data_IF_054358323827
#
_entry.id   IF_054358323827
#
_cell.length_a   1.000
_cell.length_b   1.000
_cell.length_c   1.000
_cell.angle_alpha   90.00
_cell.angle_beta   90.00
_cell.angle_gamma   90.00
#
_symmetry.space_group_name_H-M   'P 1'
#
loop_
_entity.id
_entity.type
_entity.pdbx_description
1 polymer ?
#
# COMPACT_ATOMS: atom_id res chain seq x y z
N UNK A 1 5.23 4.72 19.63
CA UNK A 1 5.83 4.86 18.10
C UNK A 1 7.14 4.27 17.51
N UNK A 2 7.67 3.37 18.96
CA UNK A 2 8.81 2.31 17.65
C UNK A 2 7.96 0.87 17.80
N UNK A 3 6.87 0.86 18.33
CA UNK A 3 5.87 -0.32 18.20
C UNK A 3 4.81 -1.02 17.42
N UNK A 4 4.06 0.44 16.74
CA UNK A 4 3.26 0.45 16.05
C UNK A 4 3.54 0.19 14.52
N UNK A 5 4.97 1.06 14.46
CA UNK A 5 5.54 0.38 13.07
C UNK A 5 6.04 -1.03 12.99
N UNK A 6 6.40 -1.69 13.95
CA UNK A 6 6.51 -2.57 13.77
C UNK A 6 5.74 -3.71 13.71
N UNK A 7 4.22 -3.45 14.43
CA UNK A 7 3.14 -3.92 13.98
C UNK A 7 2.85 -4.13 12.66
N UNK A 8 2.80 -2.69 12.22
CA UNK A 8 2.76 -2.48 10.63
C UNK A 8 3.44 -3.03 9.54
N UNK A 9 4.98 -3.62 9.97
CA UNK A 9 5.40 -4.22 9.49
C UNK A 9 5.43 -5.59 9.44
N UNK A 10 4.73 -5.99 10.45
CA UNK A 10 4.73 -7.46 10.65
C UNK A 10 2.74 -7.82 9.53
N UNK A 11 1.94 -6.80 9.85
CA UNK A 11 1.30 -6.77 9.06
C UNK A 11 1.39 -7.05 7.26
N UNK A 12 2.26 -5.98 6.67
CA UNK A 12 2.46 -6.03 5.55
C UNK A 12 3.40 -6.91 5.22
N UNK A 13 4.10 -7.61 5.73
CA UNK A 13 4.83 -9.25 5.74
C UNK A 13 3.62 -10.28 5.86
N UNK A 14 2.80 -9.73 6.59
CA UNK A 14 1.68 -11.35 6.35
C UNK A 14 0.71 -11.04 5.23
N UNK A 15 0.41 -9.82 4.55
CA UNK A 15 -0.62 -9.56 3.45
C UNK A 15 0.63 -10.11 2.69
N UNK A 16 1.77 -10.06 2.08
CA UNK A 16 2.47 -10.66 0.72
C UNK A 16 2.94 -12.18 0.96
N UNK A 17 2.50 -12.26 2.34
CA UNK A 17 2.82 -13.97 2.44
C UNK A 17 1.18 -14.19 2.20
N UNK A 18 -0.01 -14.10 2.60
CA UNK A 18 -0.95 -13.94 2.04
C UNK A 18 -1.55 -13.59 0.10
N UNK A 19 -1.04 -13.03 0.02
CA UNK A 19 -0.58 -12.53 -2.16
C UNK A 19 -0.06 -13.89 -2.57
N UNK A 20 0.90 -14.84 -2.16
CA UNK A 20 1.46 -15.89 -2.67
C UNK A 20 0.54 -17.28 -2.20
N UNK A 21 -0.30 -17.18 -1.06
CA UNK A 21 -0.91 -18.16 -0.42
C UNK A 21 -1.85 -19.07 -1.21
N UNK A 22 -1.37 -20.57 -0.68
CA UNK A 22 -2.90 -21.02 -1.41
C UNK A 22 -3.75 -22.13 -0.64
N UNK A 23 -4.57 -22.82 -0.29
CA UNK A 23 -5.13 -23.42 0.23
C UNK A 23 -4.22 -23.89 1.64
N UNK A 24 -2.96 -24.42 1.83
CA UNK A 24 -2.60 -24.86 2.64
C UNK A 24 -1.70 -23.93 3.54
N UNK A 25 -0.93 -23.55 2.41
CA UNK A 25 -0.08 -22.19 3.24
C UNK A 25 -0.95 -21.27 3.86
N UNK A 26 -2.43 -21.06 3.00
CA UNK A 26 -3.14 -19.58 3.89
C UNK A 26 -3.45 -19.53 5.13
N UNK A 27 -3.35 -20.89 6.42
CA UNK A 27 -3.88 -20.12 7.67
C UNK A 27 -2.82 -20.09 8.53
N UNK A 28 -1.40 -20.01 8.11
CA UNK A 28 -1.06 -18.96 8.93
C UNK A 28 -0.60 -17.64 9.16
N UNK A 29 -0.11 -17.27 7.83
CA UNK A 29 -0.74 -15.93 7.39
C UNK A 29 -1.81 -15.21 7.32
N UNK A 30 -2.87 -15.42 7.42
CA UNK A 30 -3.66 -15.11 7.78
C UNK A 30 -4.26 -14.93 9.40
N UNK A 31 -3.76 -16.17 10.01
CA UNK A 31 -3.93 -16.24 11.80
C UNK A 31 -3.20 -14.72 12.04
N UNK A 32 -1.63 -14.42 11.49
CA UNK A 32 -0.53 -13.57 11.94
C UNK A 32 -1.29 -12.08 11.98
N UNK A 33 -1.94 -11.82 10.41
CA UNK A 33 -2.38 -11.15 10.06
C UNK A 33 -3.16 -10.63 11.37
N UNK A 34 -4.47 -11.53 11.42
CA UNK A 34 -5.57 -11.06 12.68
C UNK A 34 -5.21 -11.13 13.96
N UNK A 35 -4.10 -11.65 14.30
CA UNK A 35 -3.41 -11.63 15.38
C UNK A 35 -2.97 -10.16 15.58
N UNK A 36 -2.10 -9.57 15.00
CA UNK A 36 -1.33 -8.22 14.76
C UNK A 36 -2.48 -7.28 14.83
N UNK A 37 -3.42 -7.55 14.42
CA UNK A 37 -4.62 -6.43 13.82
C UNK A 37 -5.47 -6.03 15.48
N UNK A 38 -4.73 -7.15 16.55
CA UNK A 38 -5.55 -7.57 17.61
C UNK A 38 -5.00 -7.21 18.56
N UNK A 39 -3.62 -6.79 18.51
CA UNK A 39 -2.24 -6.07 19.29
C UNK A 39 -2.64 -5.09 20.23
N UNK A 40 -2.28 -5.19 21.59
CA UNK A 40 -3.00 -4.34 22.40
C UNK A 40 -3.05 -2.98 22.27
N UNK A 41 -1.97 -2.27 21.12
CA UNK A 41 -1.42 -1.36 20.67
C UNK A 41 -3.06 -0.43 19.77
N UNK A 42 -3.26 -1.40 19.08
CA UNK A 42 -4.43 -1.00 18.10
C UNK A 42 -6.13 -1.65 18.85
N UNK A 43 -6.00 -1.88 20.22
CA UNK A 43 -7.38 -1.83 20.72
C UNK A 43 -8.32 -0.58 20.72
N UNK A 44 -7.51 0.77 20.82
CA UNK A 44 -8.22 2.16 20.94
C UNK A 44 -8.65 1.99 19.67
N UNK A 45 -8.08 1.99 18.20
CA UNK A 45 -8.46 2.72 16.94
C UNK A 45 -9.56 1.26 16.60
N UNK A 46 -9.61 -0.87 17.23
CA UNK A 46 -10.20 -1.07 16.10
C UNK A 46 -11.23 -1.31 17.42
N UNK A 47 -11.30 -0.71 18.35
CA UNK A 47 -12.40 -0.63 19.02
C UNK A 47 -14.21 0.30 18.72
N UNK A 48 -13.36 1.65 18.68
CA UNK A 48 -13.76 2.83 17.47
C UNK A 48 -14.45 2.31 16.60
N UNK A 49 -13.49 1.64 15.25
CA UNK A 49 -14.20 1.13 14.61
C UNK A 49 -15.31 -0.02 14.80
N UNK A 50 -15.36 -0.34 15.59
CA UNK A 50 -16.31 -1.81 15.62
C UNK A 50 -17.77 -1.82 16.53
N UNK A 51 -17.67 -0.17 16.81
CA UNK A 51 -18.85 0.53 18.07
C UNK A 51 -19.91 0.28 17.02
N UNK A 52 -19.98 0.89 16.33
CA UNK A 52 -21.35 0.73 15.41
C UNK A 52 -21.55 0.14 14.46
N UNK A 53 -20.99 -0.91 14.34
CA UNK A 53 -21.21 -1.96 12.60
C UNK A 53 -21.93 -3.53 13.52
N UNK A 54 -22.60 -4.31 12.23
CA UNK A 54 -23.14 -5.10 12.72
C UNK A 54 -22.89 -5.75 11.94
N UNK A 55 -21.70 -6.90 12.00
CA UNK A 55 -21.29 -8.09 11.01
C UNK A 55 -22.14 -8.81 10.88
N UNK A 56 -23.40 -9.43 11.40
CA UNK A 56 -24.40 -10.31 10.88
C UNK A 56 -25.31 -10.36 10.57
N UNK A 57 -25.57 -8.92 10.91
CA UNK A 57 -26.86 -7.89 10.02
C UNK A 57 -26.16 -7.73 8.69
N UNK A 58 -24.97 -7.42 8.76
CA UNK A 58 -24.37 -7.43 7.29
C UNK A 58 -24.47 -8.50 6.48
N UNK A 59 -23.88 -9.41 6.81
CA UNK A 59 -24.05 -10.70 6.55
C UNK A 59 -25.00 -11.33 5.82
N UNK A 60 -26.18 -11.05 6.65
CA UNK A 60 -27.51 -11.44 6.18
C UNK A 60 -27.89 -10.37 5.42
N UNK A 61 -28.02 -9.04 5.13
CA UNK A 61 -28.11 -8.57 4.22
C UNK A 61 -27.16 -8.79 2.71
N UNK A 62 -25.82 -9.05 2.88
CA UNK A 62 -25.31 -9.78 1.68
C UNK A 62 -26.12 -10.82 1.07
N UNK A 63 -26.47 -11.91 1.87
CA UNK A 63 -26.41 -13.34 1.04
C UNK A 63 -28.11 -12.79 0.34
N UNK A 64 -29.09 -12.14 0.87
CA UNK A 64 -30.09 -11.20 0.16
C UNK A 64 -29.79 -11.25 -1.81
N UNK A 65 -27.99 -10.77 -2.07
CA UNK A 65 -27.84 -10.62 -3.13
C UNK A 65 -27.80 -11.52 -3.80
N UNK A 66 -27.54 -13.01 -3.45
CA UNK A 66 -27.16 -14.05 -4.17
C UNK A 66 -28.42 -14.84 -5.04
N UNK A 67 -27.94 -14.60 -6.60
CA UNK A 67 -28.48 -15.55 -7.30
C UNK A 67 -28.36 -16.86 -7.32
N UNK A 68 -28.86 -17.40 -8.33
CA UNK A 68 -29.05 -18.86 -8.81
C UNK A 68 -27.38 -19.18 -9.51
N UNK A 69 -26.63 -18.32 -9.25
CA UNK A 69 -25.60 -18.79 -9.99
C UNK A 69 -24.15 -18.51 -8.68
N UNK A 70 -23.62 -19.71 -8.19
CA UNK A 70 -22.04 -19.34 -7.50
C UNK A 70 -21.86 -18.18 -8.20
N UNK A 71 -21.28 -17.36 -6.40
CA UNK A 71 -20.18 -16.28 -7.09
C UNK A 71 -20.76 -14.87 -7.62
N UNK A 72 -22.12 -14.95 -7.60
CA UNK A 72 -22.72 -13.62 -8.06
C UNK A 72 -23.50 -13.11 -6.35
N UNK A 73 -22.87 -13.54 -5.48
CA UNK A 73 -23.23 -13.16 -4.45
C UNK A 73 -22.51 -11.39 -4.29
N UNK A 74 -23.39 -10.42 -3.59
CA UNK A 74 -22.45 -8.94 -3.70
C UNK A 74 -22.60 -8.90 -1.98
N UNK A 75 -21.33 -8.55 -1.10
CA UNK A 75 -21.00 -8.02 -0.43
C UNK A 75 -22.09 -6.20 0.22
N UNK A 76 -23.13 -6.49 1.25
CA UNK A 76 -23.48 -5.03 0.98
C UNK A 76 -22.84 -3.86 1.76
N UNK A 77 -21.92 -3.41 1.57
CA UNK A 77 -21.09 -2.85 1.96
C UNK A 77 -21.96 -1.32 2.25
N UNK A 78 -21.25 -0.75 3.66
CA UNK A 78 -22.04 0.74 3.27
C UNK A 78 -21.40 1.81 3.00
N UNK A 79 -21.69 2.92 2.90
CA UNK A 79 -21.23 3.86 2.22
C UNK A 79 -20.08 4.70 2.80
N UNK A 80 -20.64 5.24 3.92
CA UNK A 80 -19.82 5.16 5.37
C UNK A 80 -17.95 4.85 5.62
N UNK A 81 -17.32 5.29 5.42
CA UNK A 81 -15.53 4.68 5.49
C UNK A 81 -15.32 3.91 6.95
N UNK A 82 -16.02 4.08 7.73
CA UNK A 82 -15.23 4.00 8.65
C UNK A 82 -16.28 2.53 9.54
N UNK A 83 -17.69 3.04 8.86
CA UNK A 83 -18.11 1.19 8.87
C UNK A 83 -17.60 0.12 8.26
N UNK A 84 -17.51 0.57 6.76
CA UNK A 84 -16.71 -0.33 6.23
C UNK A 84 -15.38 -0.97 6.56
N UNK A 85 -14.40 0.12 7.09
CA UNK A 85 -12.93 -0.73 7.56
C UNK A 85 -12.90 -1.33 9.06
N UNK A 86 -14.61 -1.17 9.79
CA UNK A 86 -15.12 -1.87 10.77
C UNK A 86 -15.42 -3.40 10.43
N UNK A 87 -16.43 -3.47 9.68
CA UNK A 87 -17.18 -4.64 8.83
C UNK A 87 -15.64 -5.18 8.31
N UNK A 88 -14.80 -4.54 7.24
CA UNK A 88 -13.42 -5.41 7.07
C UNK A 88 -13.17 -6.68 8.22
N UNK A 89 -12.88 -5.14 9.07
CA UNK A 89 -12.10 -6.15 10.45
C UNK A 89 -12.69 -7.17 11.23
N UNK A 90 -14.07 -7.26 11.71
CA UNK A 90 -14.94 -8.00 11.48
C UNK A 90 -15.20 -9.08 11.15
N UNK A 91 -15.03 -8.68 10.17
CA UNK A 91 -15.37 -10.10 8.88
C UNK A 91 -13.30 -10.87 8.82
N UNK A 92 -12.57 -9.95 9.12
CA UNK A 92 -11.25 -10.69 9.25
C UNK A 92 -11.34 -11.36 10.24
N UNK A 93 -12.02 -11.46 11.65
CA UNK A 93 -11.87 -11.59 13.00
C UNK A 93 -12.75 -13.20 12.94
N UNK A 94 -13.62 -13.45 11.87
CA UNK A 94 -14.50 -13.84 11.83
C UNK A 94 -14.03 -15.53 11.58
N UNK A 95 -13.21 -15.42 10.53
CA UNK A 95 -12.11 -16.33 10.27
C UNK A 95 -10.76 -16.43 11.21
N UNK A 96 -10.18 -16.17 12.15
CA UNK A 96 -9.27 -16.36 12.68
C UNK A 96 -9.06 -17.84 12.97
N UNK A 97 -10.07 -18.39 14.08
CA UNK A 97 -9.92 -19.91 14.65
C UNK A 97 -10.18 -20.78 13.36
N UNK A 98 -10.89 -20.36 12.38
CA UNK A 98 -11.08 -21.45 10.91
C UNK A 98 -10.72 -20.47 10.18
N UNK A 99 -9.38 -20.52 9.36
CA UNK A 99 -9.06 -20.16 7.99
C UNK A 99 -9.64 -20.74 6.78
N UNK A 100 -9.91 -21.54 7.22
CA UNK A 100 -10.10 -22.81 5.57
C UNK A 100 -11.56 -22.25 5.30
N UNK A 101 -12.29 -21.64 6.02
CA UNK A 101 -13.95 -20.99 5.99
C UNK A 101 -13.72 -20.04 5.42
N UNK A 102 -12.52 -19.41 5.18
CA UNK A 102 -11.98 -18.03 4.31
C UNK A 102 -12.66 -18.07 2.86
N UNK A 103 -12.00 -19.44 2.62
CA UNK A 103 -12.30 -19.84 1.07
C UNK A 103 -13.61 -20.57 0.30
N UNK A 104 -14.66 -21.03 1.34
CA UNK A 104 -15.78 -20.89 0.76
C UNK A 104 -16.52 -19.84 0.46
N UNK A 105 -16.18 -18.63 1.71
CA UNK A 105 -16.33 -17.38 1.70
C UNK A 105 -15.68 -16.53 0.27
N UNK A 106 -14.37 -16.36 0.26
CA UNK A 106 -14.11 -16.29 -1.44
C UNK A 106 -14.40 -16.53 -2.53
N UNK A 107 -14.75 -17.87 -2.65
CA UNK A 107 -15.45 -18.25 -3.78
C UNK A 107 -16.64 -17.61 -3.82
N UNK A 108 -17.84 -17.64 -2.65
CA UNK A 108 -19.20 -17.50 -2.84
C UNK A 108 -19.19 -15.30 -2.95
N UNK A 109 -18.13 -14.89 -2.54
CA UNK A 109 -18.16 -13.02 -2.49
C UNK A 109 -16.90 -12.99 -3.23
N UNK A 110 -16.49 -13.06 -4.24
CA UNK A 110 -15.09 -12.40 -4.46
C UNK A 110 -14.56 -13.86 -5.69
N UNK A 111 -15.98 -13.94 -6.95
CA UNK A 111 -15.78 -14.63 -8.28
C UNK A 111 -14.50 -14.74 -8.99
N UNK A 112 -13.58 -15.91 -8.69
CA UNK A 112 -12.49 -15.91 -9.36
C UNK A 112 -12.56 -17.86 -10.39
N UNK A 113 -11.79 -17.56 -11.54
CA UNK A 113 -12.05 -19.03 -12.18
C UNK A 113 -11.38 -19.84 -11.67
N UNK A 114 -11.52 -20.11 -9.99
CA UNK A 114 -10.63 -21.36 -9.37
C UNK A 114 -10.75 -20.76 -7.97
N UNK A 115 -10.71 -21.56 -6.85
CA UNK A 115 -10.46 -21.20 -5.06
C UNK A 115 -9.30 -20.02 -5.18
N UNK A 116 -8.27 -20.44 -5.82
CA UNK A 116 -6.95 -19.61 -5.36
C UNK A 116 -7.61 -18.47 -6.02
N UNK A 117 -7.75 -18.18 -7.08
CA UNK A 117 -8.41 -16.90 -7.82
C UNK A 117 -9.03 -15.97 -6.57
N UNK A 118 -10.03 -17.05 -6.48
CA UNK A 118 -11.52 -16.27 -5.25
C UNK A 118 -10.92 -15.52 -3.75
N UNK A 119 -9.46 -16.68 -3.52
CA UNK A 119 -8.39 -16.36 -2.20
C UNK A 119 -7.76 -15.10 -3.08
N UNK A 120 -7.19 -14.97 -3.97
CA UNK A 120 -6.65 -13.60 -4.47
C UNK A 120 -6.74 -12.47 -4.45
N UNK A 121 -8.59 -12.43 -5.14
CA UNK A 121 -9.19 -11.70 -5.38
C UNK A 121 -9.78 -10.62 -4.06
N UNK A 122 -10.17 -12.31 -3.08
CA UNK A 122 -10.44 -11.40 -1.52
C UNK A 122 -9.70 -10.99 -0.74
N UNK A 123 -7.84 -11.22 -1.38
CA UNK A 123 -6.77 -10.27 -0.84
C UNK A 123 -6.23 -9.11 -1.26
N UNK A 124 -6.73 -9.24 -2.68
CA UNK A 124 -6.53 -7.71 -3.40
C UNK A 124 -7.70 -7.03 -3.13
N UNK A 125 -8.63 -7.23 -3.32
CA UNK A 125 -9.68 -6.17 -3.36
C UNK A 125 -10.76 -5.99 -1.83
N UNK A 126 -9.75 -6.67 -0.88
CA UNK A 126 -10.29 -6.71 0.21
C UNK A 126 -9.13 -6.24 1.72
N UNK A 127 -8.71 -7.15 1.62
CA UNK A 127 -7.40 -7.05 2.75
C UNK A 127 -6.46 -6.10 2.08
N UNK A 128 -5.45 -5.89 1.08
CA UNK A 128 -5.21 -4.79 0.82
C UNK A 128 -5.13 -2.99 1.17
N UNK A 129 -6.61 -3.22 0.65
CA UNK A 129 -7.31 -1.65 0.69
C UNK A 129 -7.81 -1.50 1.82
N UNK A 130 -8.08 -2.27 2.99
CA UNK A 130 -8.22 -2.44 4.71
C UNK A 130 -6.82 -1.94 5.72
N UNK A 131 -5.89 -2.43 4.79
CA UNK A 131 -4.60 -2.81 5.88
C UNK A 131 -3.84 -1.09 5.35
N UNK A 132 -4.21 -1.06 4.47
CA UNK A 132 -3.76 0.83 3.63
C UNK A 132 -4.82 1.64 4.41
N UNK A 133 -6.00 1.51 4.47
CA UNK A 133 -7.22 2.62 4.99
C UNK A 133 -6.64 2.84 6.43
N UNK A 134 -6.55 1.23 6.95
CA UNK A 134 -6.84 1.20 8.66
C UNK A 134 -5.52 1.94 9.44
N UNK A 135 -4.40 1.97 8.75
CA UNK A 135 -2.88 2.47 8.98
C UNK A 135 -2.94 3.83 8.81
N UNK A 136 -3.84 4.53 7.80
CA UNK A 136 -4.10 5.82 7.55
C UNK A 136 -5.40 6.61 8.86
N UNK A 137 -5.99 5.34 9.21
CA UNK A 137 -7.27 5.50 10.20
C UNK A 137 -6.28 5.76 11.66
N UNK A 138 -5.06 4.51 12.42
CA UNK A 138 -4.39 4.58 13.16
C UNK A 138 -3.54 6.06 13.32
N UNK A 139 -2.71 6.52 11.84
CA UNK A 139 -2.01 7.95 11.93
C UNK A 139 -2.62 9.10 11.95
N UNK A 140 -4.09 8.99 11.83
CA UNK A 140 -4.73 10.54 11.75
C UNK A 140 -4.98 10.34 13.57
N UNK A 141 -5.39 8.82 14.06
CA UNK A 141 -6.03 9.23 15.82
C UNK A 141 -4.63 9.37 16.67
N UNK A 142 -3.49 9.31 15.96
CA UNK A 142 -2.20 9.50 17.06
C UNK A 142 -2.22 10.87 16.41
N UNK A 143 -2.09 11.82 15.74
CA UNK A 143 -2.21 13.06 15.97
C UNK A 143 -2.87 13.99 16.06
N UNK A 144 -4.42 13.29 16.65
CA UNK A 144 -5.30 13.59 17.19
C UNK A 144 -5.67 13.79 18.91
N UNK A 145 -4.83 13.10 18.96
CA UNK A 145 -4.54 12.69 20.79
C UNK A 145 -4.64 13.42 21.80
N UNK A 146 -5.19 14.35 22.25
CA UNK A 146 -4.54 15.86 23.14
C UNK A 146 -3.91 15.05 24.62
N UNK A 147 -2.10 15.21 24.50
CA UNK A 147 -1.59 15.07 25.52
C UNK A 147 -1.97 16.25 26.09
N UNK A 148 -2.53 16.23 27.28
CA UNK A 148 -2.81 17.27 28.23
C UNK A 148 -1.34 17.86 28.66
N UNK A 149 -1.62 19.43 28.82
CA UNK A 149 -0.92 20.38 29.76
C UNK A 149 0.51 20.35 29.60
N UNK A 150 1.30 20.30 28.77
CA UNK A 150 2.66 21.47 28.74
C UNK A 150 2.74 22.29 27.92
N UNK A 151 3.34 23.49 28.10
CA UNK A 151 3.77 24.41 27.76
C UNK A 151 4.01 24.79 26.24
N UNK A 152 3.38 25.46 25.21
CA UNK A 152 3.97 25.79 23.79
C UNK A 152 5.00 26.49 23.79
N UNK A 153 6.18 25.69 23.89
CA UNK A 153 7.20 25.79 22.87
C UNK A 153 7.70 25.56 21.92
N UNK A 154 7.89 26.63 21.07
CA UNK A 154 7.83 26.33 19.52
C UNK A 154 8.65 25.50 19.08
N UNK A 155 9.58 24.99 19.80
CA UNK A 155 11.23 24.17 19.06
C UNK A 155 10.16 22.96 19.64
N UNK A 156 10.65 21.47 18.71
CA UNK A 156 9.92 19.99 18.79
C UNK A 156 8.61 19.81 17.84
N UNK A 157 8.53 19.12 16.67
CA UNK A 157 9.24 18.47 16.06
C UNK A 157 9.48 18.57 14.58
N UNK A 158 9.62 19.14 14.08
CA UNK A 158 10.18 18.47 12.17
C UNK A 158 10.01 17.41 12.55
N UNK A 159 9.36 16.94 11.69
CA UNK A 159 9.54 15.34 10.64
C UNK A 159 10.97 15.20 10.01
N UNK A 160 11.85 14.69 10.84
CA UNK A 160 12.84 14.51 9.96
C UNK A 160 12.77 12.69 9.35
N UNK A 161 11.96 12.58 8.36
CA UNK A 161 12.01 11.01 8.03
C UNK A 161 13.32 10.41 7.74
N UNK A 162 13.42 9.70 8.62
CA UNK A 162 14.65 8.68 8.41
C UNK A 162 14.95 7.93 7.13
N UNK A 163 15.00 8.42 6.02
CA UNK A 163 15.30 7.83 5.22
C UNK A 163 16.76 7.14 5.24
N UNK A 164 16.47 5.69 5.09
CA UNK A 164 17.75 4.67 4.90
C UNK A 164 18.58 4.92 4.05
N UNK A 165 19.16 5.50 3.37
CA UNK A 165 19.73 5.35 2.00
C UNK A 165 21.24 4.55 2.86
N UNK A 166 21.25 3.15 2.09
CA UNK A 166 22.21 2.22 2.67
C UNK A 166 23.41 2.39 2.17
N UNK A 167 24.11 3.37 1.11
CA UNK A 167 25.04 4.42 0.69
C UNK A 167 25.39 5.44 1.04
N UNK A 168 25.21 5.97 2.11
CA UNK A 168 25.85 7.78 2.44
C UNK A 168 27.06 7.26 3.48
N UNK A 169 28.07 7.48 2.61
CA UNK A 169 29.48 7.39 2.91
C UNK A 169 30.02 8.86 3.01
N UNK A 170 30.19 9.08 4.48
CA UNK A 170 31.10 10.90 4.28
C UNK A 170 30.30 12.15 4.89
N UNK A 171 29.79 12.02 5.88
CA UNK A 171 28.92 13.11 6.83
C UNK A 171 29.60 12.80 8.09
N UNK A 172 30.56 13.90 8.60
CA UNK A 172 30.97 13.83 9.92
C UNK A 172 30.63 14.78 10.94
N UNK A 173 29.41 14.89 11.76
CA UNK A 173 28.83 16.05 12.35
C UNK A 173 27.43 16.06 12.68
N UNK A 174 26.65 16.62 13.60
CA UNK A 174 25.69 17.18 13.89
C UNK A 174 24.79 17.75 12.84
N UNK A 175 24.04 17.03 12.44
CA UNK A 175 22.88 17.79 11.46
C UNK A 175 21.39 18.20 12.22
N UNK A 176 21.70 19.60 12.82
CA UNK A 176 20.43 19.74 13.20
C UNK A 176 19.67 21.01 12.43
N UNK A 177 19.12 20.86 12.13
CA UNK A 177 18.23 22.52 11.16
C UNK A 177 18.62 22.46 9.63
N UNK A 178 19.78 21.75 9.10
CA UNK A 178 20.26 21.95 7.68
C UNK A 178 19.24 20.96 6.85
N UNK A 179 19.23 21.53 5.60
CA UNK A 179 18.34 20.69 4.29
C UNK A 179 19.86 20.13 3.62
N UNK A 180 19.59 18.58 3.95
CA UNK A 180 20.35 18.19 2.86
C UNK A 180 20.30 17.96 1.07
N UNK A 181 20.43 18.51 0.42
CA UNK A 181 20.28 18.49 -1.13
C UNK A 181 21.11 17.70 -1.60
N UNK A 182 20.31 16.48 -2.19
CA UNK A 182 21.18 15.19 -2.74
C UNK A 182 21.27 15.48 -4.09
N UNK A 183 22.36 15.90 -5.10
CA UNK A 183 22.62 16.41 -6.34
C UNK A 183 22.53 14.77 -6.78
N UNK A 184 21.93 13.58 -7.18
CA UNK A 184 21.90 12.97 -8.03
C UNK A 184 22.62 13.34 -9.20
N UNK A 185 23.87 13.17 -9.48
CA UNK A 185 24.67 13.37 -11.04
C UNK A 185 24.44 12.40 -11.79
N UNK A 186 23.26 12.01 -12.27
CA UNK A 186 23.10 11.20 -13.73
C UNK A 186 23.77 11.46 -14.81
N UNK A 187 24.81 11.24 -15.03
CA UNK A 187 25.04 10.64 -16.58
C UNK A 187 24.11 10.31 -17.45
N UNK A 188 22.77 10.40 -17.48
CA UNK A 188 21.62 10.00 -18.20
C UNK A 188 21.66 11.43 -19.09
N UNK A 189 22.12 11.49 -20.80
CA UNK A 189 21.67 12.33 -21.44
C UNK A 189 20.41 12.51 -21.80
N UNK A 190 19.91 13.38 -22.22
CA UNK A 190 18.08 14.11 -22.67
C UNK A 190 18.07 12.98 -23.88
N UNK A 191 16.91 12.56 -23.93
CA UNK A 191 16.85 11.65 -25.04
C UNK A 191 16.92 10.31 -25.41
N UNK A 192 17.78 9.61 -24.33
CA UNK A 192 18.32 8.41 -24.87
C UNK A 192 17.41 7.44 -23.80
N UNK A 193 16.61 6.86 -24.61
CA UNK A 193 15.50 6.27 -23.79
C UNK A 193 15.85 4.58 -23.68
N UNK A 194 17.04 3.88 -23.96
CA UNK A 194 17.65 2.91 -23.51
C UNK A 194 18.40 3.03 -22.43
N UNK A 195 19.41 4.80 -21.96
CA UNK A 195 19.85 4.74 -21.04
C UNK A 195 18.67 4.65 -19.80
N UNK A 196 17.71 5.37 -20.27
CA UNK A 196 16.22 5.43 -19.33
C UNK A 196 15.94 3.89 -18.76
N UNK A 197 15.80 2.84 -19.18
CA UNK A 197 14.87 1.69 -19.42
C UNK A 197 16.54 0.81 -18.85
N UNK A 198 17.57 0.80 -19.30
CA UNK A 198 18.43 0.13 -18.47
C UNK A 198 18.79 0.57 -16.71
N UNK A 199 18.29 1.89 -16.70
CA UNK A 199 18.41 2.48 -15.40
C UNK A 199 17.38 1.74 -14.68
N UNK A 200 16.12 1.97 -14.96
CA UNK A 200 14.98 1.37 -14.24
C UNK A 200 15.41 -0.16 -13.96
N UNK A 201 15.67 -0.27 -15.43
CA UNK A 201 16.11 -1.76 -15.19
C UNK A 201 17.39 -2.35 -14.06
N UNK A 202 17.93 -1.76 -13.31
CA UNK A 202 18.97 -1.83 -12.61
C UNK A 202 18.43 -1.63 -11.27
N UNK A 203 17.56 -1.04 -10.99
CA UNK A 203 16.68 -0.68 -10.19
C UNK A 203 15.39 -1.62 -9.77
N UNK A 204 14.96 -3.07 -10.57
CA UNK A 204 14.92 -4.02 -10.06
C UNK A 204 13.16 -3.91 -10.86
N UNK A 205 12.74 -2.88 -11.97
CA UNK A 205 11.63 -2.89 -12.77
C UNK A 205 12.21 -4.19 -13.76
N UNK A 206 10.84 -4.52 -13.99
CA UNK A 206 10.55 -5.87 -14.76
C UNK A 206 10.05 -5.48 -16.28
N UNK A 207 10.49 -6.42 -16.74
CA UNK A 207 10.82 -6.00 -18.70
C UNK A 207 9.14 -5.97 -18.95
N UNK A 208 7.59 -6.46 -18.50
CA UNK A 208 6.71 -5.84 -18.47
C UNK A 208 6.48 -4.52 -18.44
N UNK A 209 6.86 -4.28 -17.81
CA UNK A 209 6.59 -2.89 -17.02
C UNK A 209 7.55 -1.69 -17.77
N UNK A 210 9.23 -2.11 -18.00
CA UNK A 210 9.95 -1.25 -19.20
C UNK A 210 9.15 -1.42 -20.27
N UNK A 211 8.34 -2.02 -21.10
CA UNK A 211 8.21 -2.54 -22.32
C UNK A 211 6.82 -1.44 -22.28
N UNK A 212 6.29 -1.22 -21.03
CA UNK A 212 4.69 -0.73 -21.37
C UNK A 212 5.10 0.66 -21.11
N UNK A 213 6.52 1.34 -20.53
CA UNK A 213 6.92 2.93 -20.28
C UNK A 213 7.04 2.76 -21.33
N UNK A 214 7.98 2.15 -22.12
CA UNK A 214 8.57 2.56 -23.85
C UNK A 214 7.26 2.33 -24.65
N UNK A 215 6.36 1.74 -24.70
CA UNK A 215 4.89 2.56 -24.99
C UNK A 215 4.25 3.56 -25.00
N UNK A 216 4.20 4.05 -23.74
CA UNK A 216 3.13 5.19 -22.95
C UNK A 216 4.50 6.54 -23.29
N UNK A 217 5.73 6.38 -23.84
CA UNK A 217 6.62 7.64 -24.25
C UNK A 217 6.48 7.85 -25.35
N UNK A 218 6.31 6.61 -26.16
CA UNK A 218 5.72 6.86 -27.45
C UNK A 218 4.58 7.53 -28.37
N UNK A 219 3.63 7.34 -27.32
CA UNK A 219 2.10 7.99 -27.52
C UNK A 219 1.66 8.91 -27.15
N UNK A 220 2.40 9.29 -26.02
CA UNK A 220 2.29 10.38 -25.10
C UNK A 220 3.01 11.67 -25.80
N UNK A 221 2.30 12.77 -25.94
CA UNK A 221 3.06 14.20 -26.31
C UNK A 221 4.00 14.62 -25.62
N UNK A 222 5.51 14.98 -25.92
CA UNK A 222 6.74 15.45 -25.22
C UNK A 222 5.97 16.36 -24.00
N UNK A 223 6.24 16.28 -22.15
CA UNK A 223 5.83 17.05 -22.29
C UNK A 223 6.97 18.23 -21.76
N UNK A 224 6.12 19.75 -21.52
CA UNK A 224 6.82 20.70 -21.70
C UNK A 224 6.91 21.36 -20.43
N UNK A 225 6.39 20.56 -19.42
CA UNK A 225 6.52 21.13 -18.25
C UNK A 225 6.81 20.44 -16.89
N UNK A 226 7.95 20.62 -16.07
CA UNK A 226 7.75 19.61 -14.51
C UNK A 226 6.60 19.15 -14.26
N UNK A 227 6.41 17.98 -14.17
CA UNK A 227 5.24 17.66 -13.20
C UNK A 227 4.02 17.04 -13.47
N UNK A 228 3.81 17.30 -14.95
CA UNK A 228 3.38 17.72 -16.29
C UNK A 228 3.28 16.25 -17.17
N UNK A 229 3.37 15.10 -16.54
CA UNK A 229 3.94 14.09 -17.62
C UNK A 229 2.65 13.33 -18.28
N UNK A 230 3.04 13.45 -19.46
CA UNK A 230 1.73 12.66 -20.24
C UNK A 230 0.57 11.37 -19.80
N UNK A 231 -0.56 11.22 -20.31
CA UNK A 231 -1.17 10.67 -19.72
C UNK A 231 -1.21 9.16 -19.20
N UNK A 232 -0.40 8.69 -20.52
CA UNK A 232 -0.18 7.46 -20.48
C UNK A 232 1.18 6.75 -19.64
N UNK A 233 1.80 8.28 -19.53
CA UNK A 233 3.01 8.11 -18.58
C UNK A 233 2.82 7.98 -17.34
N UNK A 234 1.84 9.04 -17.02
CA UNK A 234 1.18 9.15 -15.52
C UNK A 234 0.87 8.05 -15.07
N UNK A 235 -0.23 7.13 -15.60
CA UNK A 235 -0.51 6.06 -15.64
C UNK A 235 0.34 5.14 -15.33
N UNK A 236 1.38 4.80 -15.91
CA UNK A 236 2.34 3.76 -15.56
C UNK A 236 3.39 4.35 -14.28
N UNK A 237 3.50 5.64 -14.33
CA UNK A 237 3.70 6.28 -12.94
C UNK A 237 2.83 5.68 -11.55
N UNK A 238 1.87 5.79 -12.12
CA UNK A 238 0.58 5.41 -10.55
C UNK A 238 0.78 4.33 -10.38
N UNK A 239 0.56 3.05 -11.54
CA UNK A 239 0.97 1.73 -11.29
C UNK A 239 1.84 1.20 -10.79
N UNK A 240 3.16 1.98 -11.01
CA UNK A 240 4.75 1.39 -10.30
C UNK A 240 4.58 1.92 -9.23
N UNK A 241 4.30 3.25 -8.90
CA UNK A 241 4.15 3.41 -7.16
C UNK A 241 3.29 2.47 -6.35
N UNK A 242 2.13 2.09 -6.85
CA UNK A 242 1.04 0.70 -6.54
C UNK A 242 1.68 -0.47 -6.37
N UNK A 243 2.97 -0.26 -7.33
CA UNK A 243 3.57 -1.76 -7.11
C UNK A 243 4.78 -1.71 -5.65
N UNK A 244 5.38 -0.78 -5.96
CA UNK A 244 6.05 -0.34 -4.63
C UNK A 244 5.11 -0.01 -2.81
N UNK A 245 3.97 0.04 -3.44
CA UNK A 245 3.56 0.20 -2.04
C UNK A 245 3.04 -1.08 -1.92
N UNK A 246 2.52 -2.01 -2.77
CA UNK A 246 2.39 -3.37 -2.38
C UNK A 246 3.17 -4.72 -2.00
N UNK A 247 4.77 -4.13 -2.13
CA UNK A 247 5.78 -4.38 -2.49
C UNK A 247 6.33 -5.51 -3.58
N UNK A 248 5.39 -5.27 -4.65
CA UNK A 248 5.52 -6.09 -5.87
C UNK A 248 7.05 -5.74 -6.73
N UNK A 249 7.13 -4.45 -6.50
CA UNK A 249 8.45 -4.06 -6.47
C UNK A 249 9.40 -3.33 -5.41
N UNK A 250 10.88 -4.08 -5.03
CA UNK A 250 11.05 -3.92 -4.21
C UNK A 250 11.97 -2.56 -3.71
N UNK A 251 11.75 -1.58 -4.51
CA UNK A 251 11.88 -0.04 -3.91
C UNK A 251 11.04 0.51 -3.07
N UNK A 252 11.21 0.92 -2.15
CA UNK A 252 10.09 1.41 -1.36
C UNK A 252 9.38 2.73 -2.25
N UNK A 253 8.05 2.86 -1.55
CA UNK A 253 7.33 4.12 -1.97
C UNK A 253 7.74 5.31 -2.30
N UNK A 254 8.29 5.82 -1.07
CA UNK A 254 9.20 7.45 -1.46
C UNK A 254 10.22 7.05 -2.02
N UNK A 255 11.30 5.88 -1.89
CA UNK A 255 12.28 5.87 -3.23
C UNK A 255 11.85 5.94 -4.66
N UNK A 256 10.86 5.38 -4.71
CA UNK A 256 10.22 4.89 -6.22
C UNK A 256 9.27 6.47 -6.71
N UNK A 257 9.09 6.90 -5.94
CA UNK A 257 8.26 8.57 -6.43
C UNK A 257 9.23 9.47 -7.16
N UNK A 258 10.74 9.43 -5.84
CA UNK A 258 11.61 10.14 -6.71
C UNK A 258 12.73 9.77 -7.72
N UNK A 259 12.53 8.31 -8.03
CA UNK A 259 13.61 7.66 -9.05
C UNK A 259 12.77 7.99 -10.04
N UNK A 260 10.91 7.48 -9.98
CA UNK A 260 10.97 7.35 -11.44
C UNK A 260 10.39 9.17 -12.18
N UNK A 261 10.19 10.13 -10.93
CA UNK A 261 10.01 11.18 -11.39
C UNK A 261 11.27 12.16 -11.96
N UNK A 262 12.15 11.73 -11.05
CA UNK A 262 13.53 12.52 -11.46
C UNK A 262 14.22 11.86 -12.88
N UNK A 263 14.21 10.07 -12.98
CA UNK A 263 14.53 9.52 -14.19
C UNK A 263 13.80 9.96 -15.56
N UNK A 264 12.60 10.09 -15.27
CA UNK A 264 11.59 10.49 -16.26
C UNK A 264 11.47 12.08 -17.03
N UNK A 265 11.72 12.52 -15.86
CA UNK A 265 11.95 14.25 -16.17
C UNK A 265 13.29 14.34 -16.67
N UNK A 266 14.67 13.74 -16.46
CA UNK A 266 15.50 13.68 -17.06
C UNK A 266 15.70 13.38 -18.53
N UNK A 267 14.91 12.18 -19.20
CA UNK A 267 14.90 11.44 -19.95
C UNK A 267 14.13 12.66 -21.26
N UNK A 268 13.55 13.59 -20.24
CA UNK A 268 12.28 14.45 -21.12
C UNK A 268 13.01 16.10 -21.51
N UNK A 269 14.29 16.32 -20.38
CA UNK A 269 15.25 17.07 -20.48
C UNK A 269 14.84 18.03 -19.94
N UNK A 270 13.44 17.57 -19.11
CA UNK A 270 12.41 18.90 -18.11
C UNK A 270 13.08 18.63 -16.57
N UNK A 271 13.64 19.67 -16.03
CA UNK A 271 14.46 19.45 -14.69
C UNK A 271 13.30 18.81 -13.58
N UNK A 272 13.91 18.36 -12.53
CA UNK A 272 13.16 17.68 -12.05
C UNK A 272 12.74 18.62 -10.83
#
# INVERSE_FOLDING_TARGET
MSNEKALFNRINNAVLDLQGADYQSLPRPYRVLVQTLDSEEFHPFTKELTRQVDLEAFLAQSERSAASIVGSARLAWPDDHRQYLGLCLLLLRKFRDQPDQLIPFAHTYFNGNNLTQSLRKFVSSLVLPFVRDFKEHVEYHLEKSPESDEKFNPSKTSMTSTINIQNFQGILGDISGSTIQQTLNMGLSASDLEGLLTHLRKHNVGEPELTELKLAIEADPKPTSPGAFGERVSLWIGKMLSLSASGAWAVSLGTASNLLSSAIATYYGIAA
#
